data_IF_830033708772
#
_entry.id   IF_830033708772
#
_cell.length_a   1.000
_cell.length_b   1.000
_cell.length_c   1.000
_cell.angle_alpha   90.00
_cell.angle_beta   90.00
_cell.angle_gamma   90.00
#
_symmetry.space_group_name_H-M   'P 1'
#
loop_
_entity.id
_entity.type
_entity.pdbx_description
1 polymer ?
#
# COMPACT_ATOMS: atom_id res chain seq x y z
N UNK A 1 -13.29 -5.27 20.93
CA UNK A 1 -13.15 -5.81 19.31
C UNK A 1 -11.69 -6.77 19.82
N UNK A 2 -11.13 -7.53 19.21
CA UNK A 2 -9.81 -8.25 18.87
C UNK A 2 -9.05 -7.53 18.19
N UNK A 3 -8.09 -6.57 18.17
CA UNK A 3 -7.43 -6.05 17.07
C UNK A 3 -6.67 -7.18 15.94
N UNK A 4 -6.97 -7.20 14.28
CA UNK A 4 -6.99 -8.03 13.15
C UNK A 4 -5.55 -7.56 12.53
N UNK A 5 -4.77 -8.22 11.51
CA UNK A 5 -3.98 -7.51 10.84
C UNK A 5 -4.99 -7.13 9.61
N UNK A 6 -5.88 -7.47 8.73
CA UNK A 6 -7.17 -6.92 8.22
C UNK A 6 -8.07 -6.70 8.89
N UNK A 7 -8.79 -5.20 8.92
CA UNK A 7 -10.33 -5.08 9.63
C UNK A 7 -10.69 -4.24 8.83
N UNK A 8 -12.18 -4.05 8.89
CA UNK A 8 -13.26 -3.28 8.97
C UNK A 8 -13.62 -2.33 9.23
N UNK A 9 -13.45 -0.57 9.06
CA UNK A 9 -13.95 0.18 9.62
C UNK A 9 -14.80 1.18 9.41
N UNK A 10 -15.43 2.06 10.35
CA UNK A 10 -16.68 3.00 9.41
C UNK A 10 -15.85 4.44 9.10
N UNK A 11 -15.74 4.94 10.26
CA UNK A 11 -14.59 6.54 9.98
C UNK A 11 -13.57 6.60 8.96
N UNK A 12 -13.54 6.98 7.73
CA UNK A 12 -12.35 7.55 6.99
C UNK A 12 -12.39 9.12 7.01
N UNK A 13 -12.86 9.82 7.95
CA UNK A 13 -12.85 11.35 7.91
C UNK A 13 -11.41 11.69 7.73
N UNK A 14 -10.24 11.48 8.33
CA UNK A 14 -8.69 11.42 8.30
C UNK A 14 -8.28 11.22 7.41
N UNK A 15 -8.82 10.21 6.70
CA UNK A 15 -7.96 9.91 5.11
C UNK A 15 -7.79 10.91 4.61
N UNK A 16 -6.74 10.99 3.64
CA UNK A 16 -5.94 12.04 2.61
C UNK A 16 -6.83 11.67 1.76
N UNK A 17 -7.25 10.72 1.53
CA UNK A 17 -8.53 10.68 0.15
C UNK A 17 -9.59 11.16 0.35
N UNK A 18 -9.63 11.26 1.27
CA UNK A 18 -11.45 11.12 1.82
C UNK A 18 -12.35 12.44 0.71
N UNK A 19 -11.71 13.24 0.77
CA UNK A 19 -12.80 14.69 -0.46
C UNK A 19 -12.41 14.37 -1.89
N UNK A 20 -12.31 12.49 -2.23
CA UNK A 20 -12.07 12.30 -3.44
C UNK A 20 -13.54 11.40 -4.38
N UNK A 21 -13.70 11.89 -5.11
CA UNK A 21 -15.58 10.93 -5.77
C UNK A 21 -15.05 9.64 -5.74
N UNK A 22 -15.80 8.91 -5.14
CA UNK A 22 -15.17 7.76 -5.18
C UNK A 22 -15.86 7.31 -6.76
N UNK A 23 -15.24 6.06 -7.15
CA UNK A 23 -15.56 5.51 -8.82
C UNK A 23 -16.71 5.22 -8.63
N UNK A 24 -17.62 4.17 -7.50
CA UNK A 24 -18.50 4.27 -7.63
C UNK A 24 -19.61 4.70 -6.53
N UNK A 25 -20.82 5.34 -6.82
CA UNK A 25 -21.98 5.73 -5.65
C UNK A 25 -22.50 4.27 -5.60
N UNK A 26 -22.24 3.82 -4.45
CA UNK A 26 -22.84 2.28 -3.82
C UNK A 26 -22.66 1.92 -2.49
N UNK A 27 -23.27 2.37 -1.61
CA UNK A 27 -23.39 1.99 0.01
C UNK A 27 -23.75 0.37 -0.45
N UNK A 28 -24.63 0.13 -1.55
CA UNK A 28 -25.91 -1.41 -1.21
C UNK A 28 -24.89 -2.50 -1.39
N UNK A 29 -23.73 -2.20 -2.84
CA UNK A 29 -22.39 -2.74 -3.04
C UNK A 29 -21.43 -3.44 -1.86
N UNK A 30 -21.22 -2.43 -1.15
CA UNK A 30 -20.22 -2.56 -0.24
C UNK A 30 -20.99 -3.59 1.45
N UNK A 31 -21.94 -3.28 1.52
CA UNK A 31 -22.80 -3.67 2.37
C UNK A 31 -22.59 -5.30 2.14
N UNK A 32 -23.15 -5.63 0.92
CA UNK A 32 -23.29 -6.96 0.33
C UNK A 32 -22.16 -7.91 0.10
N UNK A 33 -20.86 -7.17 0.36
CA UNK A 33 -19.64 -7.16 0.33
C UNK A 33 -18.98 -7.81 1.70
N UNK A 34 -19.41 -7.06 2.10
CA UNK A 34 -18.96 -7.74 3.84
C UNK A 34 -19.77 -8.10 4.49
N UNK A 35 -20.90 -8.58 3.92
CA UNK A 35 -21.55 -9.27 4.54
C UNK A 35 -20.93 -11.10 3.76
N UNK A 36 -20.34 -10.94 2.58
CA UNK A 36 -19.50 -11.68 2.08
C UNK A 36 -18.26 -12.48 2.93
N UNK A 37 -17.42 -11.42 3.37
CA UNK A 37 -16.29 -11.63 4.11
C UNK A 37 -16.50 -11.94 5.56
N UNK A 38 -17.81 -12.79 5.77
CA UNK A 38 -17.64 -13.62 7.09
C UNK A 38 -18.46 -14.95 6.42
N UNK A 39 -17.71 -15.79 5.59
CA UNK A 39 -18.04 -17.12 5.19
C UNK A 39 -19.46 -17.15 4.21
N UNK A 40 -19.16 -17.74 2.89
CA UNK A 40 -20.29 -18.85 2.72
C UNK A 40 -19.20 -19.34 0.98
N UNK A 41 -18.91 -20.60 1.15
CA UNK A 41 -19.18 -21.58 -0.27
C UNK A 41 -20.35 -21.50 -0.85
N UNK A 42 -20.35 -20.39 -1.57
CA UNK A 42 -21.71 -20.54 -2.82
C UNK A 42 -21.21 -20.59 -4.21
N UNK A 43 -21.13 -22.09 -4.10
CA UNK A 43 -21.07 -22.65 -5.50
C UNK A 43 -22.21 -22.16 -6.35
N UNK A 44 -22.00 -20.95 -7.01
CA UNK A 44 -22.80 -20.68 -8.25
C UNK A 44 -22.07 -20.86 -9.31
N UNK A 45 -23.16 -21.24 -10.24
CA UNK A 45 -23.40 -21.86 -11.77
C UNK A 45 -22.61 -20.34 -12.65
N UNK A 46 -22.27 -20.98 -14.17
CA UNK A 46 -21.62 -20.32 -14.98
C UNK A 46 -22.93 -19.75 -15.48
N UNK A 47 -23.45 -18.28 -15.25
CA UNK A 47 -23.90 -17.62 -16.37
C UNK A 47 -23.51 -16.35 -16.82
N UNK A 48 -22.98 -16.35 -18.36
CA UNK A 48 -22.30 -15.59 -18.55
C UNK A 48 -23.34 -13.93 -18.73
N UNK A 49 -23.11 -13.54 -17.49
CA UNK A 49 -23.17 -12.45 -17.75
C UNK A 49 -22.21 -11.29 -18.09
N UNK A 50 -22.42 -10.55 -19.09
CA UNK A 50 -21.21 -9.55 -19.92
C UNK A 50 -21.16 -8.53 -18.72
N UNK A 51 -20.31 -8.45 -18.10
CA UNK A 51 -19.36 -7.49 -17.46
C UNK A 51 -19.44 -6.31 -17.48
N UNK A 52 -20.05 -5.30 -17.24
CA UNK A 52 -19.85 -4.21 -17.09
C UNK A 52 -18.47 -3.07 -16.29
N UNK A 53 -18.00 -2.29 -16.92
CA UNK A 53 -16.73 -1.15 -16.49
C UNK A 53 -16.62 -1.50 -15.10
N UNK A 54 -17.50 -1.14 -14.58
CA UNK A 54 -18.31 -0.76 -12.82
C UNK A 54 -17.81 -2.29 -11.80
N UNK A 55 -18.28 -3.18 -12.65
CA UNK A 55 -18.72 -4.78 -12.47
C UNK A 55 -16.72 -5.55 -11.89
N UNK A 56 -16.48 -5.01 -13.10
CA UNK A 56 -14.88 -5.43 -13.43
C UNK A 56 -13.98 -5.03 -12.09
N UNK A 57 -14.26 -3.59 -11.77
CA UNK A 57 -13.92 -2.91 -10.84
C UNK A 57 -13.87 -3.23 -9.45
N UNK A 58 -15.00 -3.71 -9.37
CA UNK A 58 -15.43 -3.70 -7.76
C UNK A 58 -15.10 -5.25 -7.63
N UNK A 59 -15.63 -6.17 -8.75
CA UNK A 59 -14.27 -7.34 -8.58
C UNK A 59 -13.18 -7.46 -8.53
N UNK A 60 -12.21 -6.45 -8.99
CA UNK A 60 -11.12 -6.48 -8.79
C UNK A 60 -10.68 -6.10 -7.41
N UNK A 61 -11.13 -4.73 -6.62
CA UNK A 61 -10.59 -4.56 -5.59
C UNK A 61 -11.39 -5.84 -4.45
N UNK A 62 -12.24 -6.18 -4.86
CA UNK A 62 -12.52 -7.73 -4.07
C UNK A 62 -11.32 -8.63 -4.20
N UNK A 63 -10.34 -8.88 -5.37
CA UNK A 63 -9.56 -9.93 -5.20
C UNK A 63 -8.36 -9.50 -4.34
N UNK A 64 -8.12 -7.78 -4.13
CA UNK A 64 -7.13 -7.36 -3.70
C UNK A 64 -7.35 -7.35 -2.26
N UNK A 65 -8.66 -7.29 -1.93
CA UNK A 65 -9.19 -7.25 -0.47
C UNK A 65 -8.87 -8.89 0.49
N UNK A 66 -9.22 -10.08 -0.83
CA UNK A 66 -9.08 -10.83 -0.02
C UNK A 66 -7.82 -11.77 -0.02
N UNK A 67 -6.92 -10.72 -0.48
CA UNK A 67 -5.76 -11.39 -0.96
C UNK A 67 -4.95 -10.43 0.58
N UNK A 68 -5.15 -9.45 0.89
CA UNK A 68 -4.48 -8.66 1.91
C UNK A 68 -5.09 -9.88 3.39
N UNK A 69 -6.52 -9.88 3.06
CA UNK A 69 -6.78 -10.96 4.37
C UNK A 69 -6.34 -11.91 4.35
N UNK A 70 -5.69 -12.78 3.46
CA UNK A 70 -5.28 -13.95 3.69
C UNK A 70 -3.66 -13.99 4.05
N UNK A 71 -2.91 -13.05 3.29
CA UNK A 71 -1.48 -12.70 3.01
C UNK A 71 -0.81 -12.19 3.59
N UNK A 72 -1.28 -11.13 4.60
CA UNK A 72 -1.01 -10.00 4.90
C UNK A 72 0.80 -10.71 5.32
N UNK A 73 1.64 -10.56 5.61
CA UNK A 73 2.70 -10.20 6.42
C UNK A 73 3.34 -9.67 7.68
N UNK A 74 4.03 -10.48 8.48
CA UNK A 74 3.52 -9.64 9.60
C UNK A 74 4.27 -8.86 9.83
N UNK A 75 3.91 -7.41 10.52
CA UNK A 75 3.89 -6.27 10.85
C UNK A 75 3.51 -4.96 10.13
N UNK A 76 2.14 -5.79 8.97
CA UNK A 76 1.58 -4.95 8.53
C UNK A 76 0.30 -5.09 8.58
N UNK A 77 -0.91 -4.17 8.80
CA UNK A 77 -2.05 -3.89 9.35
C UNK A 77 -2.37 -3.35 8.04
N UNK A 78 -3.98 -3.62 7.71
CA UNK A 78 -4.67 -3.06 6.79
C UNK A 78 -6.39 -2.59 7.67
N UNK A 79 -7.12 -1.66 7.00
CA UNK A 79 -8.14 -1.32 7.61
C UNK A 79 -8.58 -0.65 6.07
N UNK A 80 -9.90 -1.10 6.14
CA UNK A 80 -10.86 -1.11 5.01
C UNK A 80 -12.16 -0.19 5.04
N UNK A 81 -12.98 0.42 4.38
CA UNK A 81 -13.73 1.41 4.90
C UNK A 81 -14.84 1.11 4.37
N UNK A 82 -16.21 0.71 5.09
CA UNK A 82 -17.70 0.01 4.83
C UNK A 82 -18.18 1.29 3.43
N UNK A 83 -17.73 2.09 3.85
CA UNK A 83 -18.47 2.87 2.58
C UNK A 83 -17.73 3.50 1.45
N UNK A 84 -16.46 3.54 1.71
CA UNK A 84 -15.63 3.96 0.89
C UNK A 84 -14.69 2.52 0.45
N UNK A 85 -15.10 1.66 -0.72
CA UNK A 85 -14.14 0.76 -1.38
C UNK A 85 -13.14 0.68 -2.30
N UNK A 86 -13.02 2.08 -2.09
CA UNK A 86 -11.37 2.91 -3.10
C UNK A 86 -10.57 2.81 -2.26
N UNK A 87 -10.93 2.86 -1.09
CA UNK A 87 -9.75 3.84 -0.06
C UNK A 87 -9.50 2.51 1.06
N UNK A 88 -8.43 2.90 1.85
CA UNK A 88 -8.04 1.68 2.67
C UNK A 88 -6.45 2.35 3.03
N UNK A 89 -5.78 2.01 4.54
CA UNK A 89 -5.22 2.87 5.09
C UNK A 89 -4.49 1.18 5.92
N UNK A 90 -2.99 1.27 5.63
CA UNK A 90 -2.07 0.49 5.99
C UNK A 90 -1.03 1.22 7.34
N UNK A 91 -0.83 0.38 8.08
CA UNK A 91 0.10 0.49 9.17
C UNK A 91 1.42 -0.93 8.77
N UNK A 92 2.45 -0.19 8.85
CA UNK A 92 3.54 -1.10 8.59
C UNK A 92 4.33 -0.85 10.02
N UNK A 93 4.36 -1.98 10.93
CA UNK A 93 5.79 -1.62 12.22
C UNK A 93 7.01 -1.83 11.30
N UNK A 94 8.31 -1.15 11.84
CA UNK A 94 9.43 -0.96 11.27
C UNK A 94 10.21 -2.44 11.93
N UNK A 95 10.74 -3.28 11.28
CA UNK A 95 11.05 -4.54 11.47
C UNK A 95 12.49 -4.38 12.69
N UNK A 96 12.95 -5.54 13.18
CA UNK A 96 14.05 -5.29 14.16
C UNK A 96 15.46 -5.24 13.77
N UNK A 97 16.23 -4.62 14.03
CA UNK A 97 17.61 -4.41 13.35
C UNK A 97 18.09 -3.33 12.01
N UNK A 98 16.68 -2.69 12.07
CA UNK A 98 16.26 -1.41 11.51
C UNK A 98 16.38 -0.49 11.81
N UNK A 99 16.69 0.94 11.33
CA UNK A 99 16.89 2.17 12.36
C UNK A 99 15.12 2.34 12.52
N UNK A 100 14.55 1.28 12.43
CA UNK A 100 13.04 1.88 11.97
C UNK A 100 12.18 1.21 13.01
N UNK A 101 12.97 0.21 13.67
CA UNK A 101 12.59 -1.00 14.62
C UNK A 101 11.41 -0.27 15.69
N UNK A 102 10.28 -0.97 15.83
CA UNK A 102 9.21 -0.67 16.51
C UNK A 102 8.03 0.50 16.18
N UNK A 103 8.90 1.53 15.50
CA UNK A 103 8.08 2.48 14.52
C UNK A 103 6.84 2.33 13.70
N UNK A 104 5.68 2.61 14.04
CA UNK A 104 4.99 2.56 13.54
C UNK A 104 4.50 4.14 12.12
N UNK A 105 4.40 3.30 10.72
CA UNK A 105 4.15 4.12 9.64
C UNK A 105 2.62 3.94 8.68
N UNK A 106 2.54 4.84 8.53
CA UNK A 106 0.73 5.06 7.87
C UNK A 106 0.72 5.39 6.65
N UNK A 107 -0.07 4.92 6.08
CA UNK A 107 -0.68 4.92 4.42
C UNK A 107 -1.34 4.94 4.07
N UNK A 108 -2.02 5.81 3.48
CA UNK A 108 -3.46 6.10 2.90
C UNK A 108 -3.70 5.37 1.42
N UNK A 109 -4.57 4.89 1.35
CA UNK A 109 -4.40 4.20 -0.63
C UNK A 109 -5.72 4.44 -0.79
N UNK A 110 -6.05 4.63 -2.47
CA UNK A 110 -7.03 4.57 -3.26
C UNK A 110 -6.76 4.48 -4.55
N UNK A 111 -7.60 3.50 -4.80
CA UNK A 111 -7.89 2.80 -6.22
C UNK A 111 -8.20 4.28 -6.75
N UNK A 112 -8.05 4.06 -8.28
CA UNK A 112 -8.44 5.30 -8.48
C UNK A 112 -9.54 4.30 -9.18
N UNK A 113 -10.39 5.06 -9.88
CA UNK A 113 -11.76 4.55 -11.27
C UNK A 113 -10.90 3.67 -12.13
N UNK A 114 -9.51 3.75 -12.79
CA UNK A 114 -9.21 3.10 -14.16
C UNK A 114 -8.26 2.10 -13.27
N UNK A 115 -8.39 1.56 -12.27
CA UNK A 115 -7.65 0.81 -11.77
C UNK A 115 -8.21 -1.02 -12.47
N UNK A 116 -7.34 -1.88 -12.60
CA UNK A 116 -6.19 -1.42 -12.19
C UNK A 116 -5.18 -0.96 -13.10
N UNK A 117 -5.69 -0.29 -14.44
CA UNK A 117 -4.76 -0.52 -15.64
C UNK A 117 -3.75 0.97 -15.15
N UNK A 118 -4.01 1.20 -13.96
CA UNK A 118 -2.76 2.13 -13.50
C UNK A 118 -3.14 1.97 -12.37
N UNK A 119 -1.48 2.46 -11.35
CA UNK A 119 -1.42 1.62 -9.85
C UNK A 119 -2.24 2.35 -9.22
N UNK A 120 -2.72 2.28 -8.06
CA UNK A 120 -2.70 2.82 -6.65
C UNK A 120 -2.40 4.31 -6.14
N UNK A 121 -3.12 4.64 -5.97
CA UNK A 121 -2.35 6.08 -5.20
C UNK A 121 -2.28 5.60 -3.38
N UNK A 122 -0.83 6.36 -3.06
CA UNK A 122 -0.26 6.16 -1.83
C UNK A 122 0.17 6.95 -1.41
N UNK A 123 -0.23 7.78 0.15
CA UNK A 123 0.07 9.02 0.06
C UNK A 123 0.97 8.51 2.37
N UNK A 124 2.21 8.78 2.59
CA UNK A 124 2.36 8.70 3.76
C UNK A 124 2.44 9.42 4.96
N UNK A 125 1.90 9.08 5.83
CA UNK A 125 1.73 9.88 7.29
C UNK A 125 2.78 10.43 7.41
N UNK A 126 4.11 11.39 6.97
CA UNK A 126 5.09 12.04 6.93
C UNK A 126 5.07 12.78 8.16
N UNK A 127 4.29 13.32 8.62
CA UNK A 127 3.98 14.63 9.82
C UNK A 127 5.27 15.63 9.57
N UNK A 128 5.99 15.83 8.24
CA UNK A 128 6.57 17.15 7.96
C UNK A 128 8.37 16.55 7.82
N UNK A 129 8.41 15.12 8.02
CA UNK A 129 9.39 14.33 8.23
C UNK A 129 10.42 13.53 6.96
N UNK A 130 11.05 13.36 6.96
CA UNK A 130 11.80 12.29 5.59
C UNK A 130 12.87 11.58 6.42
N UNK A 131 11.98 10.83 6.13
CA UNK A 131 12.39 9.63 7.12
C UNK A 131 12.95 8.42 6.57
N UNK A 132 12.92 8.74 5.31
CA UNK A 132 13.40 7.72 3.93
C UNK A 132 13.88 8.44 2.49
N UNK A 133 14.84 8.30 1.82
CA UNK A 133 14.98 9.12 0.33
C UNK A 133 13.69 8.37 -0.59
N UNK A 134 12.97 7.18 -0.09
CA UNK A 134 11.90 7.30 -1.17
C UNK A 134 10.48 7.48 -0.50
N UNK A 135 10.33 8.24 1.32
CA UNK A 135 9.58 8.75 1.62
C UNK A 135 9.54 10.66 1.62
N UNK A 136 8.66 11.17 1.74
CA UNK A 136 9.02 12.60 0.98
C UNK A 136 8.59 13.03 2.30
N UNK A 137 8.75 14.30 3.00
CA UNK A 137 8.19 14.83 3.63
C UNK A 137 6.59 15.67 3.61
N UNK A 138 6.23 15.84 1.95
CA UNK A 138 5.13 15.94 1.72
C UNK A 138 4.04 14.51 1.87
N UNK A 139 4.55 13.33 1.97
CA UNK A 139 3.60 12.40 2.34
C UNK A 139 4.04 11.41 0.91
N UNK A 140 4.55 11.93 -0.06
CA UNK A 140 4.59 11.64 -1.43
C UNK A 140 6.14 9.88 -1.22
N UNK A 141 5.37 8.98 -1.64
CA UNK A 141 5.62 7.75 -1.80
C UNK A 141 6.42 7.12 -2.93
N UNK A 142 7.56 6.90 -3.51
CA UNK A 142 8.45 6.76 -4.36
C UNK A 142 8.79 5.41 -4.68
N UNK A 143 8.20 4.33 -5.53
CA UNK A 143 8.35 2.93 -6.08
C UNK A 143 7.79 3.31 -7.41
N UNK A 144 8.65 2.30 -8.13
CA UNK A 144 8.68 1.76 -9.68
C UNK A 144 7.33 1.60 -9.97
N UNK A 145 6.58 0.76 -8.72
CA UNK A 145 5.61 -0.35 -8.68
C UNK A 145 4.51 0.87 -8.50
N UNK A 146 4.61 2.23 -8.72
CA UNK A 146 3.79 3.37 -8.08
C UNK A 146 3.53 4.26 -9.46
N UNK A 147 4.96 3.92 -10.33
CA UNK A 147 4.86 4.74 -11.24
C UNK A 147 5.84 6.01 -11.20
N UNK A 148 6.61 6.33 -9.57
CA UNK A 148 6.94 7.51 -8.86
C UNK A 148 8.55 7.57 -8.87
N UNK A 149 9.01 6.02 -9.21
CA UNK A 149 10.11 6.05 -9.14
C UNK A 149 10.63 5.15 -10.14
N UNK A 150 12.07 5.58 -11.34
CA UNK A 150 12.58 4.81 -12.08
C UNK A 150 12.47 3.45 -11.40
N UNK A 151 12.19 1.58 -12.33
CA UNK A 151 12.14 0.70 -12.22
C UNK A 151 12.21 0.33 -13.98
N UNK A 152 12.36 -1.17 -14.00
CA UNK A 152 12.35 -1.77 -15.60
C UNK A 152 11.19 -3.31 -15.06
N UNK A 153 11.08 -3.48 -16.66
CA UNK A 153 10.19 -4.23 -16.66
C UNK A 153 9.51 -4.85 -15.56
N UNK A 154 9.54 -6.04 -14.92
CA UNK A 154 8.63 -6.62 -13.92
C UNK A 154 8.74 -5.40 -12.29
N UNK A 155 9.75 -4.73 -12.63
CA UNK A 155 9.37 -3.76 -11.52
C UNK A 155 8.47 -2.66 -11.62
N UNK A 156 7.77 -2.26 -13.02
CA UNK A 156 6.96 -1.35 -13.07
C UNK A 156 5.32 -2.06 -13.01
N UNK A 157 4.55 -1.34 -12.40
CA UNK A 157 3.48 -1.52 -12.47
C UNK A 157 2.76 -2.20 -13.87
N UNK A 158 2.63 -3.38 -13.42
CA UNK A 158 2.08 -4.47 -14.32
C UNK A 158 0.18 -4.80 -14.17
N UNK A 159 -0.98 -3.77 -15.16
CA UNK A 159 -2.71 -4.46 -14.72
C UNK A 159 -2.99 -5.98 -14.29
N UNK A 160 -2.18 -6.81 -14.95
CA UNK A 160 -2.58 -8.00 -14.96
C UNK A 160 -1.66 -8.59 -13.96
N UNK A 161 -1.05 -8.23 -13.46
CA UNK A 161 -0.04 -9.63 -12.35
C UNK A 161 0.17 -8.17 -10.92
N UNK A 162 0.04 -7.33 -11.05
CA UNK A 162 0.76 -6.20 -9.65
C UNK A 162 -0.47 -5.90 -8.80
N UNK A 163 -0.20 -6.09 -7.32
CA UNK A 163 -1.14 -6.59 -6.52
C UNK A 163 -0.86 -4.96 -5.70
N UNK A 164 -1.77 -4.61 -4.77
CA UNK A 164 -1.70 -3.84 -3.49
C UNK A 164 -0.42 -4.69 -2.42
N UNK A 165 -0.85 -6.10 -2.26
CA UNK A 165 -0.06 -6.67 -1.43
C UNK A 165 1.41 -6.53 -1.80
N UNK A 166 1.55 -6.95 -3.24
CA UNK A 166 3.25 -6.17 -3.34
C UNK A 166 3.71 -4.85 -3.28
N UNK A 167 3.22 -3.90 -3.53
CA UNK A 167 3.18 -2.53 -3.05
C UNK A 167 3.46 -2.44 -1.39
N UNK A 168 2.77 -3.27 -0.54
CA UNK A 168 2.85 -2.84 0.75
C UNK A 168 4.35 -3.76 1.15
N UNK A 169 4.63 -4.96 0.27
CA UNK A 169 5.52 -5.77 0.88
C UNK A 169 6.65 -5.14 0.24
N UNK A 170 6.69 -4.68 -0.87
CA UNK A 170 8.08 -3.34 -1.27
C UNK A 170 8.09 -2.17 -0.45
N UNK A 171 7.27 -1.99 0.12
CA UNK A 171 7.28 -0.93 1.07
C UNK A 171 8.17 -1.07 2.61
N UNK A 172 7.68 -2.15 3.07
CA UNK A 172 8.08 -2.87 4.29
C UNK A 172 9.74 -3.79 4.01
N UNK A 173 10.29 -3.56 2.38
CA UNK A 173 11.42 -4.79 2.41
C UNK A 173 12.53 -3.28 1.61
N UNK A 174 11.62 -2.31 0.84
CA UNK A 174 12.63 -1.64 0.21
C UNK A 174 12.63 -0.37 1.04
N UNK A 175 11.98 -0.04 1.73
CA UNK A 175 12.09 1.48 2.62
C UNK A 175 12.72 1.17 3.89
N UNK A 176 12.01 0.32 4.66
CA UNK A 176 12.34 0.22 6.00
C UNK A 176 13.55 -1.01 6.05
N UNK A 177 14.56 -0.85 5.11
CA UNK A 177 15.25 -1.90 5.16
C UNK A 177 16.80 -1.44 6.43
N UNK A 178 17.95 -2.09 6.59
CA UNK A 178 19.15 -1.74 7.54
C UNK A 178 20.07 -0.56 7.08
N UNK A 179 20.10 -0.13 5.84
CA UNK A 179 20.73 0.97 5.68
C UNK A 179 20.23 1.74 4.71
N UNK A 180 19.17 2.20 4.79
CA UNK A 180 18.04 2.88 4.32
C UNK A 180 18.68 4.28 3.45
N UNK A 181 20.18 4.65 3.64
CA UNK A 181 20.76 6.18 3.49
C UNK A 181 20.92 5.45 1.76
N UNK A 182 21.28 4.52 1.38
CA UNK A 182 21.50 3.68 -0.26
C UNK A 182 20.24 3.71 -0.96
N UNK A 183 19.14 3.81 -0.47
CA UNK A 183 18.03 3.95 -0.74
C UNK A 183 17.72 5.25 -1.94
N UNK A 184 18.60 5.91 -2.10
CA UNK A 184 18.64 7.05 -2.49
C UNK A 184 19.18 6.94 -4.28
N UNK A 185 18.39 7.92 -4.95
CA UNK A 185 19.27 7.94 -6.30
C UNK A 185 20.57 7.43 -6.63
N UNK A 186 21.05 6.44 -7.57
CA UNK A 186 22.28 6.01 -7.51
C UNK A 186 23.35 7.25 -7.67
N UNK A 187 23.16 8.16 -8.71
CA UNK A 187 23.89 9.52 -8.91
C UNK A 187 24.12 10.40 -7.73
N UNK A 188 23.04 9.89 -6.53
CA UNK A 188 23.10 10.74 -5.05
C UNK A 188 24.32 10.71 -4.68
N UNK A 189 24.40 9.07 -4.55
CA UNK A 189 24.86 7.78 -3.58
C UNK A 189 26.92 8.10 -3.71
N UNK A 190 27.53 7.96 -2.53
CA UNK A 190 29.16 7.58 -3.02
C UNK A 190 30.01 6.48 -3.95
N UNK A 191 30.53 6.32 -4.10
CA UNK A 191 30.62 4.89 -4.44
C UNK A 191 31.10 3.94 -3.45
N UNK A 192 29.99 2.75 -3.48
CA UNK A 192 29.77 1.70 -2.26
C UNK A 192 31.10 1.14 -2.03
N UNK A 193 31.05 0.59 -0.54
CA UNK A 193 32.11 -0.02 -0.10
C UNK A 193 33.51 1.14 -0.14
N UNK A 194 33.15 2.48 0.31
CA UNK A 194 34.40 3.17 0.34
C UNK A 194 33.92 3.49 2.18
N UNK A 195 35.14 3.79 2.92
CA UNK A 195 34.70 3.43 4.56
C UNK A 195 34.00 5.15 4.18
N UNK A 196 33.57 6.02 3.68
CA UNK A 196 33.08 7.49 3.37
C UNK A 196 31.23 7.11 3.41
N UNK A 197 31.33 6.01 2.56
CA UNK A 197 29.86 5.73 2.33
C UNK A 197 29.39 5.19 3.88
N UNK A 198 30.03 4.33 4.47
CA UNK A 198 29.52 3.61 5.52
C UNK A 198 29.41 4.32 6.80
N UNK A 199 30.64 5.40 7.11
CA UNK A 199 30.22 5.97 7.61
C UNK A 199 28.99 7.25 8.09
N UNK A 200 28.42 7.56 6.32
CA UNK A 200 27.17 8.31 6.17
C UNK A 200 26.04 7.55 6.31
N UNK A 201 26.16 6.16 5.69
CA UNK A 201 24.79 5.28 6.25
C UNK A 201 24.78 5.36 7.14
N UNK A 202 25.46 4.98 8.29
CA UNK A 202 25.47 4.83 9.97
C UNK A 202 24.87 6.52 10.31
N UNK A 203 25.59 7.45 9.80
CA UNK A 203 24.83 8.82 9.90
C UNK A 203 24.13 9.05 10.08
N UNK A 204 23.08 8.61 8.89
CA UNK A 204 21.60 8.54 8.47
C UNK A 204 21.05 7.42 9.51
N UNK A 205 21.15 6.40 10.06
CA UNK A 205 20.31 5.53 11.11
C UNK A 205 20.52 6.49 12.13
N UNK A 206 21.38 7.60 12.45
CA UNK A 206 21.76 7.67 13.83
C UNK A 206 20.22 8.88 13.75
N UNK A 207 19.54 9.66 12.46
CA UNK A 207 18.77 10.51 12.60
C UNK A 207 17.57 10.18 12.12
N UNK A 208 17.38 8.69 11.77
CA UNK A 208 15.97 8.75 10.88
C UNK A 208 15.12 7.67 11.74
#
# INVERSE_FOLDING_TARGET
KKFEQFDVVQDYSDHHFSNYLPPTQGTDMITKLLSKLHIINSSEKKHQQTTGPKQEWVRRIQQEWKSLERDLPEGIFVRVYEERMDLLRAAIVGSAGTPYHDGLFFFDVCFPHNYPDVPPRVHHHSHGLQLNPNLYATGKVCLSLLGTAYGRGCEKWNPKSSTLLQVLVSIQAIVFNTEPFFNAPVISLPIPGLPSASKRSLCYNEVV
#
